data_IF_606271348184
#
_entry.id   IF_606271348184
#
_cell.length_a   1.000
_cell.length_b   1.000
_cell.length_c   1.000
_cell.angle_alpha   90.00
_cell.angle_beta   90.00
_cell.angle_gamma   90.00
#
_symmetry.space_group_name_H-M   'P 1'
#
loop_
_entity.id
_entity.type
_entity.pdbx_description
1 polymer ?
#
# COMPACT_ATOMS: atom_id res chain seq x y z
N UNK A 1 -20.96 9.49 37.73
CA UNK A 1 -20.20 9.43 37.92
C UNK A 1 -19.60 8.58 36.41
N UNK A 2 -19.67 8.68 34.98
CA UNK A 2 -19.40 7.82 34.26
C UNK A 2 -18.07 7.87 33.97
N UNK A 3 -17.51 7.22 33.18
CA UNK A 3 -16.73 6.30 32.03
C UNK A 3 -16.38 5.43 31.26
N UNK A 4 -17.46 5.56 30.70
CA UNK A 4 -17.97 4.24 29.24
C UNK A 4 -17.04 4.52 29.01
N UNK A 5 -15.41 3.78 28.64
CA UNK A 5 -14.67 3.79 27.72
C UNK A 5 -15.12 2.88 25.88
N UNK A 6 -15.28 4.35 25.22
CA UNK A 6 -15.42 3.91 23.92
C UNK A 6 -14.70 3.56 23.06
N UNK A 7 -13.98 2.44 23.19
CA UNK A 7 -12.64 2.06 22.04
C UNK A 7 -13.45 1.68 20.73
N UNK A 8 -13.36 2.89 19.89
CA UNK A 8 -14.15 2.39 18.46
C UNK A 8 -12.81 1.95 17.43
N UNK A 9 -12.04 0.77 17.69
CA UNK A 9 -10.99 -0.05 16.84
C UNK A 9 -12.59 -0.28 15.26
N UNK A 10 -11.54 1.19 14.24
CA UNK A 10 -12.49 0.15 12.92
C UNK A 10 -11.73 -0.73 12.45
N UNK A 11 -13.08 -1.69 12.44
CA UNK A 11 -12.33 -3.04 11.89
C UNK A 11 -12.58 -2.76 10.53
N UNK A 12 -11.48 -2.71 9.22
CA UNK A 12 -11.17 -3.03 8.24
C UNK A 12 -11.66 -4.12 7.92
N UNK A 13 -12.89 -4.50 7.21
CA UNK A 13 -12.84 -5.65 6.77
C UNK A 13 -12.49 -5.78 5.49
N UNK A 14 -11.48 -6.59 5.40
CA UNK A 14 -10.72 -7.13 3.67
C UNK A 14 -11.61 -7.84 3.16
N UNK A 15 -12.82 -6.85 2.16
CA UNK A 15 -13.45 -7.33 0.95
C UNK A 15 -13.29 -6.82 -0.08
N UNK A 16 -12.47 -7.96 -1.02
CA UNK A 16 -11.49 -7.79 -2.26
C UNK A 16 -12.90 -7.91 -3.72
N UNK A 17 -14.00 -7.71 -2.73
CA UNK A 17 -14.88 -7.65 -3.93
C UNK A 17 -15.82 -6.43 -4.09
N UNK A 18 -15.11 -4.72 -4.09
CA UNK A 18 -15.69 -4.07 -4.40
C UNK A 18 -14.89 -2.82 -5.02
N UNK A 19 -13.63 -2.79 -5.24
CA UNK A 19 -13.22 -1.70 -6.20
C UNK A 19 -13.74 -1.53 -7.32
N UNK A 20 -14.23 -2.53 -8.33
CA UNK A 20 -14.29 -2.28 -9.36
C UNK A 20 -16.27 -1.92 -9.39
N UNK A 21 -16.85 -2.24 -8.65
CA UNK A 21 -18.07 -1.53 -8.44
C UNK A 21 -17.46 -0.27 -8.42
N UNK A 22 -16.99 0.23 -7.44
CA UNK A 22 -16.75 1.64 -7.02
C UNK A 22 -15.97 2.31 -8.21
N UNK A 23 -15.79 1.71 -9.15
CA UNK A 23 -15.47 2.19 -10.72
C UNK A 23 -16.42 3.13 -11.72
N UNK A 24 -17.64 2.18 -10.84
CA UNK A 24 -18.66 3.20 -11.69
C UNK A 24 -18.46 4.96 -11.17
N UNK A 25 -17.97 5.79 -12.24
CA UNK A 25 -17.93 6.95 -12.21
C UNK A 25 -19.83 7.45 -12.18
N UNK A 26 -20.02 7.48 -10.55
CA UNK A 26 -21.10 8.50 -10.62
C UNK A 26 -20.62 9.99 -11.19
N UNK A 27 -20.89 10.13 -11.88
CA UNK A 27 -21.04 11.51 -12.95
C UNK A 27 -21.99 12.58 -11.68
N UNK A 28 -21.28 13.42 -11.02
CA UNK A 28 -21.87 14.36 -9.84
C UNK A 28 -22.52 15.52 -10.89
N UNK A 29 -23.93 15.83 -10.77
CA UNK A 29 -24.42 17.23 -11.79
C UNK A 29 -24.37 18.00 -10.66
N UNK A 30 -24.35 18.35 -9.29
CA UNK A 30 -24.09 19.10 -8.37
C UNK A 30 -24.42 20.50 -8.27
N UNK A 31 -22.77 20.60 -9.57
CA UNK A 31 -22.48 21.77 -9.95
C UNK A 31 -23.41 22.74 -11.05
N UNK A 32 -23.91 21.40 -11.76
CA UNK A 32 -25.14 22.27 -13.01
C UNK A 32 -26.40 22.95 -12.69
N UNK A 33 -27.28 21.92 -11.46
CA UNK A 33 -28.24 22.43 -11.03
C UNK A 33 -28.52 23.53 -10.49
N UNK A 34 -29.99 23.87 -10.55
CA UNK A 34 -30.14 25.49 -9.45
C UNK A 34 -30.16 25.79 -8.50
N UNK A 35 -29.58 26.38 -7.61
CA UNK A 35 -29.34 26.56 -6.40
C UNK A 35 -30.78 26.37 -5.36
N UNK A 36 -31.62 26.38 -6.08
CA UNK A 36 -33.54 25.70 -5.05
C UNK A 36 -32.95 24.14 -5.25
N UNK A 37 -32.67 23.38 -6.36
CA UNK A 37 -32.71 22.49 -6.25
C UNK A 37 -31.34 21.42 -5.31
N UNK A 38 -30.84 22.06 -5.80
CA UNK A 38 -29.31 22.07 -4.50
C UNK A 38 -29.62 21.88 -3.15
N UNK A 39 -30.21 23.06 -2.88
CA UNK A 39 -31.07 22.96 -1.26
C UNK A 39 -31.39 21.68 -0.73
N UNK A 40 -32.58 21.71 -1.87
CA UNK A 40 -33.56 20.69 -1.92
C UNK A 40 -32.92 19.55 -1.61
N UNK A 41 -32.09 18.88 -2.37
CA UNK A 41 -31.12 17.49 -2.59
C UNK A 41 -30.03 17.52 -0.99
N UNK A 42 -29.49 18.64 -0.81
CA UNK A 42 -28.52 18.90 0.40
C UNK A 42 -29.29 18.77 1.80
N UNK A 43 -30.91 19.21 1.61
CA UNK A 43 -31.85 19.48 2.67
C UNK A 43 -30.81 20.89 4.04
N UNK A 44 -30.29 21.66 3.10
CA UNK A 44 -29.65 22.77 3.36
C UNK A 44 -30.20 24.08 3.23
N UNK A 45 -30.43 25.08 3.87
CA UNK A 45 -30.70 26.63 3.56
C UNK A 45 -29.51 27.36 3.14
N UNK A 46 -29.73 28.47 2.61
CA UNK A 46 -28.51 29.44 1.80
C UNK A 46 -28.59 30.22 2.98
N UNK A 47 -29.35 30.82 3.59
CA UNK A 47 -29.02 31.84 4.45
C UNK A 47 -27.97 31.44 5.67
N UNK A 48 -28.78 30.97 6.19
CA UNK A 48 -28.77 30.22 7.86
C UNK A 48 -27.96 28.73 7.94
N UNK A 49 -27.59 28.19 6.75
CA UNK A 49 -27.35 26.64 6.43
C UNK A 49 -27.54 25.52 7.11
N UNK A 50 -27.27 24.48 7.99
CA UNK A 50 -27.21 23.68 8.73
C UNK A 50 -27.48 23.71 9.91
N UNK A 51 -28.85 23.33 10.48
CA UNK A 51 -28.90 23.33 11.69
C UNK A 51 -27.80 22.20 12.72
N UNK A 52 -27.22 22.61 13.93
CA UNK A 52 -25.84 22.32 14.70
C UNK A 52 -26.55 21.21 15.17
N UNK A 53 -27.87 20.39 14.93
CA UNK A 53 -28.65 19.02 15.47
C UNK A 53 -28.39 18.34 14.66
N UNK A 54 -28.79 18.57 13.50
CA UNK A 54 -28.64 17.91 12.06
C UNK A 54 -26.90 17.74 11.95
N UNK A 55 -26.14 18.84 11.56
CA UNK A 55 -24.77 18.84 11.19
C UNK A 55 -24.19 17.50 12.68
N UNK A 56 -24.38 17.24 13.76
CA UNK A 56 -23.92 16.34 14.51
C UNK A 56 -24.33 15.10 14.58
N UNK A 57 -25.77 15.15 13.93
CA UNK A 57 -26.09 13.58 13.37
C UNK A 57 -25.35 13.10 12.43
N UNK A 58 -25.39 14.13 11.15
CA UNK A 58 -24.90 13.74 10.02
C UNK A 58 -23.48 13.34 10.32
N UNK A 59 -22.57 14.02 11.16
CA UNK A 59 -21.63 13.66 11.50
C UNK A 59 -21.25 12.40 12.30
N UNK A 60 -22.17 11.57 13.07
CA UNK A 60 -21.88 10.84 13.68
C UNK A 60 -22.19 9.68 12.79
N UNK A 61 -23.20 9.72 11.98
CA UNK A 61 -23.66 8.80 10.80
C UNK A 61 -22.39 8.79 9.78
N UNK A 62 -21.89 9.91 9.21
CA UNK A 62 -20.88 9.77 8.02
C UNK A 62 -19.43 9.57 8.46
N UNK A 63 -19.05 9.95 9.88
CA UNK A 63 -18.08 10.20 10.33
C UNK A 63 -17.13 11.61 9.53
N UNK A 64 -15.93 11.73 10.53
CA UNK A 64 -15.23 12.97 10.38
C UNK A 64 -15.05 12.70 8.41
N UNK A 65 -15.55 14.18 8.32
CA UNK A 65 -14.71 14.32 6.73
C UNK A 65 -12.93 14.54 7.10
N UNK A 66 -12.33 13.41 6.89
CA UNK A 66 -11.48 13.00 6.87
C UNK A 66 -10.75 11.66 5.79
N UNK A 67 -9.73 11.83 5.22
CA UNK A 67 -9.27 10.37 4.92
C UNK A 67 -8.74 9.50 5.55
N UNK A 68 -9.15 8.29 5.69
CA UNK A 68 -8.69 7.27 6.42
C UNK A 68 -7.66 7.28 6.38
N UNK A 69 -6.41 7.19 7.13
CA UNK A 69 -4.90 6.56 7.42
C UNK A 69 -4.85 5.33 6.92
N UNK A 70 -3.83 5.17 6.03
CA UNK A 70 -3.98 3.53 6.01
C UNK A 70 -2.67 3.36 6.63
N UNK A 71 -2.97 2.27 7.57
CA UNK A 71 -1.67 2.06 8.64
C UNK A 71 -0.16 1.72 7.72
N UNK A 72 1.02 1.97 7.77
CA UNK A 72 2.27 1.35 7.33
C UNK A 72 2.17 0.00 7.56
N UNK A 73 2.33 -0.70 6.23
CA UNK A 73 3.14 -1.94 5.93
C UNK A 73 3.96 -2.12 7.00
N UNK A 74 4.50 -2.75 7.68
CA UNK A 74 5.90 -3.71 8.06
C UNK A 74 6.97 -3.25 6.97
N UNK A 75 8.09 -2.95 7.42
CA UNK A 75 9.11 -2.80 7.11
C UNK A 75 9.76 -4.11 6.28
N UNK A 76 9.67 -5.49 6.59
CA UNK A 76 10.43 -6.27 6.27
C UNK A 76 9.18 -7.12 5.61
N UNK A 77 7.80 -6.91 5.34
CA UNK A 77 7.00 -7.17 3.95
C UNK A 77 6.97 -6.87 3.23
N UNK A 78 7.82 -5.20 3.46
CA UNK A 78 7.83 -4.48 1.98
C UNK A 78 9.23 -5.08 1.17
N UNK A 79 10.25 -5.58 2.42
CA UNK A 79 11.61 -6.02 1.81
C UNK A 79 11.53 -7.71 0.95
N UNK A 80 9.96 -8.44 1.93
CA UNK A 80 10.18 -9.56 1.14
C UNK A 80 9.45 -9.80 -0.12
N UNK A 81 8.27 -8.72 -0.52
CA UNK A 81 8.03 -8.83 -1.60
C UNK A 81 8.85 -8.42 -2.82
N UNK A 82 9.91 -7.23 -2.42
CA UNK A 82 10.60 -7.01 -3.32
C UNK A 82 12.18 -8.24 -3.41
N UNK A 83 12.07 -8.93 -2.64
CA UNK A 83 13.54 -10.02 -3.08
C UNK A 83 12.44 -11.58 -3.45
N UNK A 84 11.58 -11.58 -3.57
CA UNK A 84 10.57 -12.00 -4.17
C UNK A 84 9.84 -11.57 -5.49
N UNK A 85 10.20 -10.76 -5.87
CA UNK A 85 9.74 -9.90 -7.42
C UNK A 85 9.70 -10.98 -8.49
N UNK A 86 9.10 -11.28 -9.67
CA UNK A 86 9.21 -11.80 -10.80
C UNK A 86 10.70 -11.89 -11.58
N UNK A 87 11.19 -10.67 -11.22
CA UNK A 87 12.94 -10.75 -11.61
C UNK A 87 13.79 -11.21 -10.64
N UNK A 88 13.70 -11.30 -8.92
CA UNK A 88 14.63 -11.52 -8.25
C UNK A 88 14.40 -13.03 -8.16
N UNK A 89 13.22 -14.10 -8.24
CA UNK A 89 13.20 -15.63 -8.76
C UNK A 89 14.20 -16.16 -9.49
N UNK A 90 14.25 -15.69 -10.51
CA UNK A 90 15.50 -16.04 -11.56
C UNK A 90 16.82 -15.94 -11.04
N UNK A 91 17.25 -13.99 -10.78
CA UNK A 91 18.80 -14.66 -9.63
C UNK A 91 18.78 -15.68 -8.83
N UNK A 92 17.42 -16.00 -7.89
CA UNK A 92 17.70 -17.01 -6.73
C UNK A 92 17.74 -18.75 -7.65
N UNK A 93 17.31 -18.83 -8.83
CA UNK A 93 17.54 -20.31 -9.21
C UNK A 93 19.15 -20.30 -9.93
N UNK A 94 19.50 -18.73 -10.77
CA UNK A 94 20.70 -19.05 -10.86
C UNK A 94 22.32 -18.85 -9.52
N UNK A 95 21.61 -18.13 -8.10
CA UNK A 95 22.81 -18.31 -7.37
C UNK A 95 22.63 -20.00 -7.24
N UNK A 96 21.07 -20.71 -6.98
CA UNK A 96 21.32 -22.34 -6.45
C UNK A 96 22.13 -23.16 -7.97
N UNK A 97 21.75 -22.69 -9.04
CA UNK A 97 22.71 -23.21 -9.88
C UNK A 97 23.91 -23.13 -9.89
N UNK A 98 24.38 -22.29 -9.42
CA UNK A 98 25.88 -22.12 -9.21
C UNK A 98 26.55 -22.75 -8.03
N UNK A 99 25.82 -22.88 -6.96
CA UNK A 99 25.94 -23.70 -6.19
C UNK A 99 26.15 -25.14 -6.57
N UNK A 100 24.86 -25.67 -7.01
CA UNK A 100 25.09 -27.06 -7.39
C UNK A 100 25.97 -27.35 -8.26
N UNK A 101 26.60 -26.36 -8.70
CA UNK A 101 27.55 -26.48 -10.24
C UNK A 101 29.47 -26.91 -9.39
N UNK A 102 29.44 -25.77 -8.78
CA UNK A 102 30.48 -26.04 -7.29
C UNK A 102 29.93 -27.15 -6.87
N UNK A 103 29.19 -27.71 -6.40
CA UNK A 103 29.34 -28.88 -5.42
C UNK A 103 29.49 -30.42 -6.26
N UNK A 104 29.30 -30.49 -7.76
CA UNK A 104 29.03 -31.19 -8.51
C UNK A 104 31.23 -31.03 -9.18
N UNK A 105 31.53 -29.62 -9.65
CA UNK A 105 32.58 -30.35 -9.91
C UNK A 105 33.41 -30.69 -8.56
N UNK A 106 33.41 -29.83 -7.42
CA UNK A 106 34.47 -30.45 -6.29
C UNK A 106 34.24 -32.00 -5.69
N UNK A 107 33.25 -32.32 -6.18
CA UNK A 107 33.26 -34.18 -6.16
C UNK A 107 34.21 -34.35 -7.82
N UNK A 108 33.69 -34.14 -8.68
CA UNK A 108 34.44 -34.58 -9.72
C UNK A 108 36.30 -34.37 -9.95
N UNK A 109 36.50 -33.20 -9.65
CA UNK A 109 37.74 -32.67 -9.58
C UNK A 109 38.26 -31.90 -8.20
N UNK A 110 38.76 -32.55 -7.15
CA UNK A 110 38.78 -32.43 -5.84
C UNK A 110 39.70 -30.61 -5.86
N UNK A 111 40.82 -31.12 -6.84
CA UNK A 111 42.02 -29.93 -7.03
C UNK A 111 41.63 -29.02 -8.24
N UNK A 112 40.23 -28.92 -8.72
CA UNK A 112 39.84 -27.63 -9.76
C UNK A 112 39.54 -26.15 -9.10
N UNK A 113 39.64 -25.49 -10.02
CA UNK A 113 39.19 -23.85 -9.63
C UNK A 113 37.86 -23.81 -9.27
N UNK A 114 38.26 -22.88 -8.20
CA UNK A 114 36.86 -22.58 -7.27
C UNK A 114 36.17 -21.37 -7.99
N UNK A 115 35.93 -21.36 -9.78
CA UNK A 115 35.55 -19.89 -9.97
C UNK A 115 33.80 -19.81 -9.66
N UNK A 116 33.04 -21.28 -9.54
CA UNK A 116 31.70 -21.36 -9.70
C UNK A 116 31.36 -20.96 -8.35
N UNK A 117 31.94 -21.46 -7.14
CA UNK A 117 31.91 -20.24 -5.78
C UNK A 117 31.73 -18.73 -5.80
N UNK A 118 32.83 -18.51 -6.65
CA UNK A 118 33.08 -17.16 -6.59
C UNK A 118 31.19 -16.37 -7.87
N UNK A 119 31.09 -16.70 -9.05
CA UNK A 119 30.39 -16.98 -9.68
C UNK A 119 28.92 -16.53 -8.50
N UNK A 120 28.91 -17.77 -7.45
CA UNK A 120 27.90 -17.87 -6.70
C UNK A 120 27.58 -16.54 -6.26
N UNK A 121 28.49 -15.80 -5.42
CA UNK A 121 28.55 -15.63 -4.50
C UNK A 121 28.09 -14.06 -5.14
N UNK A 122 29.00 -13.78 -6.24
CA UNK A 122 28.79 -12.36 -7.28
C UNK A 122 27.11 -12.55 -7.45
N UNK A 123 26.34 -13.03 -7.60
CA UNK A 123 25.16 -13.08 -7.47
C UNK A 123 24.37 -13.10 -6.30
N UNK A 124 24.90 -13.26 -5.05
CA UNK A 124 24.41 -12.87 -3.97
C UNK A 124 24.13 -11.43 -3.69
N UNK A 125 25.11 -11.15 -3.98
CA UNK A 125 25.88 -9.79 -3.93
C UNK A 125 24.86 -8.95 -5.28
N UNK A 126 24.84 -9.27 -6.67
CA UNK A 126 23.81 -8.31 -7.38
C UNK A 126 22.35 -8.73 -6.89
N UNK A 127 21.82 -9.73 -6.09
CA UNK A 127 20.63 -9.97 -5.23
C UNK A 127 20.25 -8.68 -4.20
N UNK A 128 21.41 -8.88 -3.72
CA UNK A 128 21.32 -7.75 -2.34
C UNK A 128 21.38 -6.08 -2.63
N UNK A 129 21.87 -5.97 -3.44
CA UNK A 129 22.08 -4.61 -4.16
C UNK A 129 20.56 -4.46 -4.89
N UNK A 130 20.24 -4.81 -5.87
CA UNK A 130 18.95 -4.71 -6.44
C UNK A 130 17.27 -4.81 -5.54
N UNK A 131 17.89 -5.58 -4.57
CA UNK A 131 17.04 -5.73 -3.30
C UNK A 131 16.90 -4.08 -2.67
N UNK A 132 17.92 -3.72 -2.07
CA UNK A 132 18.30 -2.36 -0.86
C UNK A 132 17.35 -1.63 -2.11
N UNK A 133 17.98 -1.44 -3.72
CA UNK A 133 17.24 0.15 -4.61
C UNK A 133 15.92 -0.10 -4.86
N UNK A 134 15.36 -1.34 -4.72
CA UNK A 134 13.98 -0.93 -5.23
C UNK A 134 13.27 -1.21 -3.53
N UNK A 135 13.94 -1.36 -2.98
CA UNK A 135 13.02 -0.52 -1.03
C UNK A 135 12.81 0.52 -0.98
N UNK A 136 14.54 1.29 -1.51
CA UNK A 136 14.35 2.73 -1.64
C UNK A 136 13.13 3.14 -2.48
N UNK A 137 13.44 2.79 -3.70
CA UNK A 137 12.26 3.09 -4.70
C UNK A 137 10.81 3.04 -3.87
N UNK A 138 10.25 2.09 -3.69
CA UNK A 138 8.92 1.47 -2.85
C UNK A 138 8.88 2.69 -1.84
N UNK A 139 10.05 2.82 -1.21
CA UNK A 139 9.59 3.71 0.16
C UNK A 139 9.20 5.24 -0.02
N UNK A 140 9.78 5.61 -1.70
CA UNK A 140 9.39 7.01 -1.86
C UNK A 140 7.51 7.07 -2.17
N UNK A 141 6.95 5.87 -2.62
CA UNK A 141 6.21 5.98 -3.22
C UNK A 141 5.02 5.53 -1.87
N UNK A 142 5.40 5.04 -1.43
CA UNK A 142 4.22 4.68 0.09
C UNK A 142 4.40 6.07 0.75
N UNK A 143 5.36 6.50 0.79
CA UNK A 143 4.64 8.08 2.00
C UNK A 143 4.00 9.21 0.81
N UNK A 144 3.95 9.02 -0.66
CA UNK A 144 2.76 9.63 -1.48
C UNK A 144 1.36 9.24 -0.92
N UNK A 145 1.12 8.01 -0.48
CA UNK A 145 -0.21 7.19 -0.72
C UNK A 145 -0.60 7.76 0.62
N UNK A 146 0.25 7.56 1.84
CA UNK A 146 -0.15 8.14 3.46
C UNK A 146 -0.17 9.46 4.09
N UNK A 147 -0.25 10.73 3.36
CA UNK A 147 -0.11 11.83 3.45
C UNK A 147 -1.05 12.65 2.44
N UNK A 148 -2.14 13.10 2.94
CA UNK A 148 -3.26 13.23 1.78
C UNK A 148 -2.83 14.94 2.41
N UNK A 149 -3.29 16.20 1.42
CA UNK A 149 -3.40 17.11 0.95
C UNK A 149 -2.75 18.21 2.44
N UNK A 150 -1.78 18.34 2.45
CA UNK A 150 -0.96 19.75 3.37
C UNK A 150 -0.41 20.58 2.21
N UNK A 151 -1.22 20.93 0.98
CA UNK A 151 -0.34 21.40 0.25
C UNK A 151 -0.72 23.08 0.28
N UNK A 152 -0.66 24.13 1.18
CA UNK A 152 -1.02 25.18 0.61
C UNK A 152 0.35 25.53 0.12
#
# INVERSE_FOLDING_TARGET
>A
MATSSNNTVFHYGHRDHTLEDLKHEEVYDDHSIPLTELCARLETDLDVGLDEGEARRRLQENGPNALPRIPPKAWWRLLLKHVFGAFSVLLWVAAVLCIVCYLVEEHMHPDGPKDNLFLGVLILIIIAITSVFGYFQASSVYEQEVVPLNRR
#
